data_IF_920519413748
#
_entry.id   IF_920519413748
#
_cell.length_a   1.000
_cell.length_b   1.000
_cell.length_c   1.000
_cell.angle_alpha   90.00
_cell.angle_beta   90.00
_cell.angle_gamma   90.00
#
_symmetry.space_group_name_H-M   'P 1'
#
loop_
_entity.id
_entity.type
_entity.pdbx_description
1 polymer ?
#
# COMPACT_ATOMS: atom_id res chain seq x y z
N UNK A 1 -3.83 -1.12 -14.97
CA UNK A 1 -3.06 -1.26 -14.05
C UNK A 1 -3.88 -0.46 -12.75
N UNK A 2 -4.08 -1.30 -11.97
CA UNK A 2 -4.06 -0.39 -10.86
C UNK A 2 -3.28 -0.32 -9.18
N UNK A 3 -2.67 0.83 -8.89
CA UNK A 3 -1.48 0.69 -8.33
C UNK A 3 -2.02 0.64 -6.84
N UNK A 4 -3.57 0.80 -6.26
CA UNK A 4 -3.99 0.11 -5.14
C UNK A 4 -4.04 -1.23 -5.02
N UNK A 5 -4.41 -2.15 -5.91
CA UNK A 5 -3.89 -3.50 -6.39
C UNK A 5 -3.64 -3.95 -5.88
N UNK A 6 -2.06 -3.34 -6.67
CA UNK A 6 -0.79 -3.79 -6.77
C UNK A 6 -0.23 -3.75 -4.94
N UNK A 7 -0.54 -2.78 -4.80
CA UNK A 7 -0.13 -2.73 -3.31
C UNK A 7 -0.96 -4.11 -2.24
N UNK A 8 -2.15 -4.02 -2.34
CA UNK A 8 -2.89 -4.85 -1.46
C UNK A 8 -2.79 -6.38 -1.65
N UNK A 9 -2.35 -6.95 -3.18
CA UNK A 9 -1.57 -8.32 -3.97
C UNK A 9 -0.11 -8.51 -3.27
N UNK A 10 1.04 -6.96 -2.81
CA UNK A 10 2.01 -7.49 -2.65
C UNK A 10 1.72 -7.45 -0.78
N UNK A 11 0.90 -6.86 -0.12
CA UNK A 11 0.89 -6.93 1.52
C UNK A 11 -0.04 -8.43 1.43
N UNK A 12 -0.84 -8.62 0.73
CA UNK A 12 -1.44 -10.45 1.25
C UNK A 12 -0.10 -11.07 0.98
N UNK A 13 0.62 -11.33 -0.08
CA UNK A 13 1.52 -12.17 -0.22
C UNK A 13 2.72 -12.06 1.01
N UNK A 14 2.84 -11.07 1.70
CA UNK A 14 3.85 -10.94 2.97
C UNK A 14 2.39 -11.69 4.21
N UNK A 15 1.54 -12.20 3.82
CA UNK A 15 0.45 -12.13 5.11
C UNK A 15 0.04 -10.65 6.03
N UNK A 16 0.84 -9.69 5.72
CA UNK A 16 0.32 -8.81 6.95
C UNK A 16 -1.15 -7.92 6.46
N UNK A 17 -1.50 -7.58 8.09
CA UNK A 17 -2.73 -6.78 8.01
C UNK A 17 -2.74 -6.19 8.06
N UNK A 18 -3.72 -5.36 7.13
CA UNK A 18 -3.81 -4.14 7.20
C UNK A 18 -3.67 -3.22 8.38
N UNK A 19 -4.00 -3.35 9.33
CA UNK A 19 -3.75 -2.36 10.88
C UNK A 19 -2.17 -2.29 11.11
N UNK A 20 -1.45 -3.14 10.69
CA UNK A 20 0.19 -3.04 10.83
C UNK A 20 0.73 -2.02 9.93
N UNK A 21 0.18 -1.72 8.52
CA UNK A 21 0.42 -0.49 7.68
C UNK A 21 -0.14 0.87 8.37
N UNK A 22 -1.09 0.92 8.87
CA UNK A 22 -1.76 1.65 9.06
C UNK A 22 -1.22 2.32 10.46
N UNK A 23 -0.86 1.66 11.19
CA UNK A 23 0.07 1.64 12.75
C UNK A 23 1.43 2.65 11.73
N UNK A 24 2.41 1.94 11.06
CA UNK A 24 3.13 2.23 11.01
C UNK A 24 3.35 3.79 9.99
N UNK A 25 1.90 4.00 9.18
CA UNK A 25 1.64 5.17 8.77
C UNK A 25 1.01 5.92 9.77
N UNK A 26 1.07 6.09 10.72
CA UNK A 26 0.28 6.53 12.17
C UNK A 26 -1.16 7.39 11.16
N UNK A 27 -1.75 6.41 10.94
CA UNK A 27 -3.49 6.83 10.13
C UNK A 27 -4.10 5.61 11.04
N UNK A 28 -5.79 5.56 10.90
CA UNK A 28 -6.26 4.65 10.72
C UNK A 28 -6.48 3.29 9.67
N UNK A 29 -6.86 2.34 10.51
CA UNK A 29 -7.06 1.06 9.61
C UNK A 29 -8.07 1.56 8.45
N UNK A 30 -9.58 2.26 8.41
CA UNK A 30 -10.24 2.19 7.99
C UNK A 30 -9.49 3.22 6.87
N UNK A 31 -8.48 4.38 6.85
CA UNK A 31 -7.92 4.76 6.38
C UNK A 31 -7.10 4.36 4.95
N UNK A 32 -6.64 3.27 5.36
CA UNK A 32 -5.30 2.68 4.85
C UNK A 32 -6.37 2.05 3.97
N UNK A 33 -7.21 0.99 4.43
CA UNK A 33 -8.26 0.32 3.36
C UNK A 33 -8.86 0.84 2.10
N UNK A 34 -9.30 2.65 2.46
CA UNK A 34 -9.69 3.08 1.55
C UNK A 34 -8.26 3.48 0.36
N UNK A 35 -7.32 3.27 0.86
CA UNK A 35 -6.31 3.41 -0.03
C UNK A 35 -6.02 2.37 -1.07
N UNK A 36 -6.27 1.31 -0.93
CA UNK A 36 -6.03 -0.01 -1.50
C UNK A 36 -7.55 0.04 -2.06
N UNK A 37 -8.68 0.18 -1.93
CA UNK A 37 -9.90 0.03 -2.57
C UNK A 37 -10.33 1.04 -2.76
N UNK A 38 -10.03 1.93 -3.60
CA UNK A 38 -9.99 3.50 -3.87
C UNK A 38 -9.51 3.70 -5.13
N UNK A 39 -9.47 4.07 -6.10
CA UNK A 39 -9.19 4.75 -7.35
C UNK A 39 -8.30 5.81 -7.31
N UNK A 40 -8.35 6.48 -6.01
CA UNK A 40 -7.93 7.72 -6.12
C UNK A 40 -6.35 8.01 -5.93
N UNK A 41 -5.45 8.98 -6.34
CA UNK A 41 -4.29 9.08 -6.50
C UNK A 41 -3.66 8.93 -4.94
N UNK A 42 -2.67 8.45 -4.95
CA UNK A 42 -2.00 8.14 -3.51
C UNK A 42 -0.47 8.88 -3.99
N UNK A 43 -0.75 9.70 -2.51
CA UNK A 43 0.74 11.06 -2.97
C UNK A 43 1.67 9.83 -2.79
N UNK A 44 2.87 10.43 -3.53
CA UNK A 44 4.25 9.81 -3.54
C UNK A 44 5.05 9.44 -1.86
N UNK A 45 4.96 9.96 -0.98
CA UNK A 45 4.94 10.01 0.13
C UNK A 45 4.53 8.66 0.65
N UNK A 46 3.34 8.84 0.93
CA UNK A 46 2.52 8.05 1.11
C UNK A 46 2.91 6.18 0.28
N UNK A 47 3.11 6.52 -0.90
CA UNK A 47 3.74 5.49 -1.98
C UNK A 47 4.63 4.88 -1.32
N UNK A 48 5.68 5.81 -1.04
CA UNK A 48 7.22 5.51 -0.47
C UNK A 48 7.17 5.07 1.00
N UNK A 49 6.37 5.38 1.78
CA UNK A 49 6.46 4.60 3.30
C UNK A 49 6.15 3.38 3.18
N UNK A 50 4.72 3.00 2.16
CA UNK A 50 3.89 1.95 2.07
C UNK A 50 5.13 1.12 1.59
N UNK A 51 5.96 1.31 0.42
CA UNK A 51 7.17 0.47 -0.07
C UNK A 51 7.98 -0.12 1.26
N UNK A 52 8.53 1.45 1.48
CA UNK A 52 9.73 0.92 2.77
C UNK A 52 9.11 -0.31 3.88
N UNK A 53 7.87 -0.15 4.47
CA UNK A 53 7.36 -1.53 5.05
C UNK A 53 7.25 -2.39 4.50
N UNK A 54 7.07 -2.65 3.30
CA UNK A 54 6.84 -3.94 2.50
C UNK A 54 8.20 -4.56 2.08
N UNK A 55 9.17 -3.40 2.33
CA UNK A 55 10.40 -3.80 1.98
C UNK A 55 10.52 -4.03 0.56
N UNK A 56 9.92 -3.06 -0.39
CA UNK A 56 10.30 -2.96 -1.99
C UNK A 56 10.25 -1.58 -2.49
N UNK A 57 10.83 -1.57 -3.61
CA UNK A 57 11.40 -0.22 -4.32
C UNK A 57 9.45 -0.12 -5.32
N UNK A 58 8.87 1.01 -4.59
CA UNK A 58 8.02 1.95 -4.95
C UNK A 58 7.59 1.63 -6.13
N UNK A 59 8.52 1.71 -7.49
CA UNK A 59 8.12 1.27 -8.60
C UNK A 59 7.89 0.03 -9.17
N UNK A 60 7.71 -1.15 -8.19
CA UNK A 60 6.92 -2.02 -8.16
C UNK A 60 5.48 -2.36 -7.87
N UNK A 61 5.11 -1.16 -7.73
CA UNK A 61 3.33 -0.89 -7.30
C UNK A 61 3.11 -0.28 -9.17
N UNK A 62 3.72 0.18 -9.85
CA UNK A 62 3.31 0.53 -11.01
C UNK A 62 3.68 -0.70 -12.63
N UNK A 63 4.29 -1.44 -12.00
CA UNK A 63 5.04 -2.38 -12.82
C UNK A 63 4.24 -3.95 -12.99
N UNK A 64 3.57 -4.34 -11.84
CA UNK A 64 2.82 -5.73 -12.02
C UNK A 64 1.70 -5.42 -12.53
N UNK A 65 1.65 -6.72 -13.61
CA UNK A 65 0.61 -7.01 -14.49
C UNK A 65 -0.51 -8.15 -13.25
#
# INVERSE_FOLDING_TARGET
MCVQKNIKRIRLARGIKQKAISNYLNISEMKYSRIENSDKKIDSKTLEKIAQFLNVNANIFLTIN
#
